data_IF_696763196002
#
_entry.id   IF_696763196002
#
_cell.length_a   1.000
_cell.length_b   1.000
_cell.length_c   1.000
_cell.angle_alpha   90.00
_cell.angle_beta   90.00
_cell.angle_gamma   90.00
#
_symmetry.space_group_name_H-M   'P 1'
#
loop_
_entity.id
_entity.type
_entity.pdbx_description
1 polymer ?
#
# COMPACT_ATOMS: atom_id res chain seq x y z
N UNK A 1 -7.98 -61.21 -12.76
CA UNK A 1 -7.31 -60.33 -12.90
C UNK A 1 -5.88 -60.53 -13.71
N UNK A 2 -6.21 -60.19 -15.09
CA UNK A 2 -5.21 -60.16 -16.33
C UNK A 2 -4.00 -59.22 -16.19
N UNK A 3 -2.74 -60.37 -16.17
CA UNK A 3 -1.33 -60.21 -16.14
C UNK A 3 -0.92 -59.70 -17.56
N UNK A 4 -0.83 -58.64 -17.82
CA UNK A 4 -0.43 -58.02 -19.42
C UNK A 4 0.86 -58.88 -19.84
N UNK A 5 0.87 -59.20 -20.98
CA UNK A 5 2.13 -59.45 -21.73
C UNK A 5 3.48 -58.62 -21.71
N UNK A 6 4.42 -59.35 -21.50
CA UNK A 6 5.68 -58.68 -21.34
C UNK A 6 5.90 -57.42 -22.38
N UNK A 7 5.63 -58.07 -23.49
CA UNK A 7 5.89 -57.01 -24.71
C UNK A 7 4.77 -55.51 -24.39
N UNK A 8 3.80 -55.46 -23.70
CA UNK A 8 2.49 -54.55 -22.88
C UNK A 8 3.16 -54.04 -22.10
N UNK A 9 4.09 -54.82 -21.22
CA UNK A 9 4.71 -53.76 -19.79
C UNK A 9 4.98 -52.97 -20.73
N UNK A 10 6.12 -53.00 -21.57
CA UNK A 10 7.34 -52.08 -21.85
C UNK A 10 7.03 -50.57 -22.36
N UNK A 11 5.17 -50.70 -22.80
CA UNK A 11 4.66 -49.68 -23.59
C UNK A 11 3.68 -48.91 -22.61
N UNK A 12 3.81 -49.29 -21.33
CA UNK A 12 2.77 -48.84 -20.50
C UNK A 12 3.33 -47.94 -19.59
N UNK A 13 2.77 -46.34 -19.32
CA UNK A 13 3.48 -45.10 -18.90
C UNK A 13 3.89 -45.72 -17.25
N UNK A 14 5.28 -45.22 -17.20
CA UNK A 14 5.68 -45.63 -15.74
C UNK A 14 5.15 -44.70 -14.75
N UNK A 15 4.76 -45.48 -13.49
CA UNK A 15 4.40 -44.96 -12.26
C UNK A 15 5.40 -45.04 -11.80
N UNK A 16 5.46 -44.12 -10.49
CA UNK A 16 6.46 -43.77 -9.47
C UNK A 16 6.66 -45.60 -8.45
N UNK A 17 6.10 -46.30 -8.85
CA UNK A 17 6.04 -47.55 -7.34
C UNK A 17 6.71 -48.41 -8.68
N UNK A 18 6.93 -48.55 -10.11
CA UNK A 18 7.66 -49.27 -10.82
C UNK A 18 8.78 -49.18 -11.31
N UNK A 19 9.26 -47.98 -11.34
CA UNK A 19 10.96 -47.13 -11.26
C UNK A 19 11.54 -47.39 -9.62
N UNK A 20 13.02 -47.75 -9.84
CA UNK A 20 13.52 -47.55 -8.87
C UNK A 20 13.97 -46.07 -8.07
N UNK A 21 15.37 -45.83 -7.93
CA UNK A 21 15.90 -44.76 -6.82
C UNK A 21 16.17 -43.22 -8.00
N UNK A 22 15.73 -42.37 -8.06
CA UNK A 22 16.08 -41.26 -9.02
C UNK A 22 15.15 -40.53 -9.92
N UNK A 23 13.67 -41.61 -9.65
CA UNK A 23 12.39 -41.19 -10.72
C UNK A 23 11.39 -40.65 -9.98
N UNK A 24 10.92 -39.22 -9.91
CA UNK A 24 10.12 -38.86 -9.33
C UNK A 24 9.26 -38.12 -9.92
N UNK A 25 7.72 -38.81 -10.01
CA UNK A 25 6.48 -37.80 -10.29
C UNK A 25 5.67 -37.19 -9.47
N UNK A 26 5.48 -36.06 -9.77
CA UNK A 26 4.09 -35.51 -8.78
C UNK A 26 2.97 -35.83 -8.99
N UNK A 27 2.05 -35.63 -8.45
CA UNK A 27 0.26 -35.75 -8.14
C UNK A 27 -0.37 -34.32 -8.46
N UNK A 28 -0.12 -33.49 -8.81
CA UNK A 28 -0.40 -32.45 -9.44
C UNK A 28 -1.03 -31.36 -7.64
N UNK A 29 -0.42 -31.60 -6.55
CA UNK A 29 -0.46 -30.59 -5.51
C UNK A 29 -0.13 -29.54 -5.30
N UNK A 30 0.19 -28.70 -6.52
CA UNK A 30 1.09 -27.61 -6.81
C UNK A 30 2.00 -27.43 -5.88
N UNK A 31 2.72 -26.38 -6.22
CA UNK A 31 4.12 -26.11 -5.55
C UNK A 31 4.02 -24.92 -4.43
N UNK A 32 4.42 -25.44 -3.39
CA UNK A 32 3.95 -24.82 -2.09
C UNK A 32 4.81 -23.85 -1.63
N UNK A 33 5.71 -23.52 -2.31
CA UNK A 33 7.24 -23.26 -2.09
C UNK A 33 8.43 -23.52 -2.55
N UNK A 34 9.60 -23.40 -2.46
CA UNK A 34 10.98 -23.71 -3.14
C UNK A 34 11.73 -24.74 -2.69
N UNK A 35 12.67 -25.45 -3.45
CA UNK A 35 13.61 -26.10 -2.95
C UNK A 35 14.78 -25.12 -2.23
N UNK A 36 15.36 -25.70 -1.72
CA UNK A 36 16.95 -24.91 -1.16
C UNK A 36 18.22 -25.64 -1.51
N UNK A 37 19.07 -24.71 -1.84
CA UNK A 37 20.63 -25.20 -2.36
C UNK A 37 20.65 -26.39 -1.43
N UNK A 38 20.53 -26.77 -0.49
CA UNK A 38 20.94 -28.20 -0.04
C UNK A 38 19.87 -29.13 0.31
N UNK A 39 18.83 -28.84 -0.65
CA UNK A 39 17.72 -30.16 -0.93
C UNK A 39 16.41 -30.23 -0.07
N UNK A 40 16.32 -29.68 1.09
CA UNK A 40 15.19 -28.96 2.03
C UNK A 40 14.25 -28.16 0.77
N UNK A 41 13.04 -28.40 1.85
CA UNK A 41 12.18 -27.30 1.51
C UNK A 41 11.42 -26.07 1.54
N UNK A 42 11.61 -25.26 1.55
CA UNK A 42 10.87 -23.73 2.52
C UNK A 42 9.31 -23.66 1.74
N UNK A 43 8.63 -23.46 2.75
CA UNK A 43 7.10 -23.20 2.34
C UNK A 43 7.02 -21.86 2.04
N UNK A 44 5.85 -21.62 1.06
CA UNK A 44 5.41 -19.85 0.99
C UNK A 44 4.18 -20.09 1.21
N UNK A 45 3.84 -19.40 2.58
CA UNK A 45 2.61 -19.59 3.30
C UNK A 45 1.58 -18.47 2.20
N UNK A 46 1.59 -17.96 0.73
CA UNK A 46 0.75 -17.29 0.25
C UNK A 46 0.58 -18.13 -1.21
N UNK A 47 1.02 -19.23 -1.05
CA UNK A 47 0.84 -20.12 -2.13
C UNK A 47 0.32 -21.11 -1.83
N UNK A 48 -0.16 -21.39 -0.49
CA UNK A 48 -0.91 -22.40 0.37
C UNK A 48 -2.06 -22.29 0.53
N UNK A 49 -3.09 -23.13 -0.21
CA UNK A 49 -4.42 -23.40 -0.22
C UNK A 49 -5.21 -23.05 0.72
N UNK A 50 -5.50 -21.93 1.74
CA UNK A 50 -6.69 -21.81 2.50
C UNK A 50 -8.31 -22.11 2.09
N UNK A 51 -8.69 -23.12 2.96
CA UNK A 51 -10.41 -23.21 2.80
C UNK A 51 -10.97 -22.23 4.16
N UNK A 52 -11.60 -21.10 3.76
CA UNK A 52 -12.39 -20.04 4.62
C UNK A 52 -13.43 -20.95 4.79
N UNK A 53 -14.05 -21.47 6.22
CA UNK A 53 -15.18 -21.54 6.30
C UNK A 53 -15.74 -20.37 7.42
N UNK A 54 -17.06 -20.57 6.58
CA UNK A 54 -17.47 -19.33 7.59
C UNK A 54 -18.70 -19.63 8.86
N UNK A 55 -18.56 -18.61 9.77
CA UNK A 55 -19.40 -19.40 11.22
C UNK A 55 -20.53 -19.93 10.98
N UNK A 56 -20.75 -21.52 11.22
CA UNK A 56 -22.23 -22.08 10.98
C UNK A 56 -22.88 -21.95 12.04
N UNK A 57 -22.42 -21.66 13.54
CA UNK A 57 -23.59 -21.29 14.75
C UNK A 57 -24.31 -20.93 14.26
N UNK A 58 -26.10 -21.24 14.05
CA UNK A 58 -27.37 -20.89 13.88
C UNK A 58 -27.56 -20.49 12.58
N UNK A 59 -26.91 -21.44 11.85
CA UNK A 59 -27.08 -21.29 10.09
C UNK A 59 -28.51 -22.17 9.88
N UNK A 60 -29.06 -22.05 9.63
CA UNK A 60 -30.52 -22.54 9.07
C UNK A 60 -30.80 -23.53 8.13
N UNK A 61 -29.56 -22.52 6.85
CA UNK A 61 -30.08 -23.75 5.41
C UNK A 61 -29.29 -24.78 4.83
N UNK A 62 -29.88 -25.88 5.05
CA UNK A 62 -29.65 -27.21 4.92
C UNK A 62 -29.45 -27.73 3.03
N UNK A 63 -28.57 -28.85 3.09
CA UNK A 63 -28.35 -28.94 1.68
C UNK A 63 -29.55 -29.43 0.86
N UNK A 64 -30.31 -30.13 1.37
CA UNK A 64 -32.18 -30.49 0.95
C UNK A 64 -32.80 -29.76 1.20
N UNK A 65 -33.53 -29.25 0.20
CA UNK A 65 -35.23 -28.70 0.19
C UNK A 65 -36.29 -29.27 0.15
N UNK A 66 -37.07 -29.07 1.24
CA UNK A 66 -38.55 -29.90 0.93
C UNK A 66 -39.48 -29.85 -0.19
N UNK A 67 -39.75 -31.84 -0.36
CA UNK A 67 -40.69 -31.89 -1.89
C UNK A 67 -41.71 -30.93 -2.09
N UNK A 68 -42.46 -30.68 -0.61
CA UNK A 68 -44.04 -30.01 -0.43
C UNK A 68 -43.33 -28.75 -1.47
N UNK A 69 -42.34 -27.82 -1.28
CA UNK A 69 -42.22 -26.68 -1.60
C UNK A 69 -41.75 -26.91 -3.29
N UNK A 70 -42.83 -26.00 -4.29
CA UNK A 70 -42.82 -26.10 -5.63
C UNK A 70 -41.35 -25.47 -6.06
N UNK A 71 -40.74 -25.64 -7.45
CA UNK A 71 -39.39 -25.14 -7.54
C UNK A 71 -40.42 -23.64 -8.44
N UNK A 72 -39.46 -22.77 -7.77
CA UNK A 72 -39.82 -21.40 -8.10
C UNK A 72 -39.61 -21.76 -9.97
N UNK A 73 -40.46 -21.66 -10.77
CA UNK A 73 -39.69 -20.95 -12.27
C UNK A 73 -39.55 -19.67 -12.52
N UNK A 74 -38.46 -19.41 -13.21
CA UNK A 74 -37.12 -17.96 -13.44
C UNK A 74 -38.62 -16.95 -14.49
N UNK A 75 -39.54 -17.58 -15.01
CA UNK A 75 -40.15 -17.43 -15.91
C UNK A 75 -40.95 -15.94 -15.19
N UNK A 76 -41.08 -15.17 -15.86
CA UNK A 76 -41.63 -13.74 -15.33
C UNK A 76 -42.73 -12.91 -16.01
N UNK A 77 -43.72 -12.48 -15.62
CA UNK A 77 -44.77 -11.54 -16.59
C UNK A 77 -43.89 -10.19 -17.12
N UNK A 78 -43.98 -9.78 -18.32
CA UNK A 78 -43.44 -8.85 -19.03
C UNK A 78 -44.86 -8.20 -18.98
N UNK A 79 -44.35 -7.08 -19.31
CA UNK A 79 -45.14 -5.04 -19.31
C UNK A 79 -46.64 -6.09 -19.83
N UNK A 80 -46.54 -6.65 -21.08
CA UNK A 80 -47.68 -6.81 -22.05
C UNK A 80 -48.72 -8.36 -21.58
N UNK A 81 -48.42 -8.73 -20.24
CA UNK A 81 -48.43 -10.30 -20.13
C UNK A 81 -48.53 -11.41 -20.90
N UNK A 82 -46.81 -11.42 -21.46
CA UNK A 82 -46.56 -12.30 -22.22
C UNK A 82 -45.27 -12.96 -20.99
N UNK A 83 -45.09 -14.39 -20.65
CA UNK A 83 -44.40 -15.09 -20.78
C UNK A 83 -42.84 -14.49 -20.95
N UNK A 84 -41.70 -14.07 -19.90
CA UNK A 84 -40.84 -14.35 -20.95
C UNK A 84 -39.96 -14.75 -19.73
N UNK A 85 -38.47 -15.79 -19.97
CA UNK A 85 -37.51 -16.33 -19.37
C UNK A 85 -36.42 -14.86 -19.15
N UNK A 86 -36.01 -14.47 -18.27
CA UNK A 86 -35.34 -12.81 -18.45
C UNK A 86 -33.39 -13.44 -18.64
N UNK A 87 -32.62 -13.14 -19.46
CA UNK A 87 -31.59 -13.92 -19.73
C UNK A 87 -30.53 -13.64 -17.82
N UNK A 88 -29.66 -14.83 -18.22
CA UNK A 88 -29.06 -14.68 -17.01
C UNK A 88 -29.09 -13.83 -16.04
N UNK A 89 -27.92 -12.92 -16.46
CA UNK A 89 -27.74 -11.95 -15.95
C UNK A 89 -27.91 -10.60 -17.01
N UNK A 90 -28.94 -9.56 -16.65
CA UNK A 90 -28.80 -8.31 -16.84
C UNK A 90 -27.74 -7.66 -16.15
N UNK A 91 -26.75 -6.97 -16.47
CA UNK A 91 -26.25 -5.52 -15.93
C UNK A 91 -26.93 -4.65 -15.69
N UNK A 92 -27.85 -3.94 -16.51
CA UNK A 92 -28.37 -3.20 -16.74
C UNK A 92 -29.94 -2.93 -15.47
N UNK A 93 -30.57 -4.33 -15.24
CA UNK A 93 -31.54 -4.97 -14.10
C UNK A 93 -31.21 -4.95 -12.81
N UNK A 94 -29.62 -5.47 -13.08
CA UNK A 94 -29.20 -5.59 -11.45
C UNK A 94 -28.51 -4.37 -10.87
N UNK A 95 -28.10 -2.88 -11.71
CA UNK A 95 -27.85 -2.03 -11.37
C UNK A 95 -29.33 -1.39 -10.93
N UNK A 96 -30.64 -1.37 -11.92
CA UNK A 96 -31.73 -0.70 -11.57
C UNK A 96 -32.16 -1.53 -9.55
N UNK A 97 -31.73 -2.83 -9.92
CA UNK A 97 -32.80 -3.50 -8.93
C UNK A 97 -31.68 -3.24 -7.06
N UNK A 98 -30.19 -3.06 -7.78
CA UNK A 98 -29.00 -2.64 -6.70
C UNK A 98 -29.49 -0.94 -6.09
N UNK A 99 -30.04 0.08 -7.22
CA UNK A 99 -30.39 1.42 -6.77
C UNK A 99 -31.32 1.01 -5.91
N UNK A 100 -32.45 0.15 -6.33
CA UNK A 100 -33.94 -0.21 -5.36
C UNK A 100 -33.70 -0.32 -4.51
N UNK A 101 -32.17 -1.12 -3.62
CA UNK A 101 -32.23 -2.02 -2.84
C UNK A 101 -31.61 -1.18 -1.44
N UNK A 102 -30.49 -0.08 -2.24
CA UNK A 102 -29.53 0.04 -1.66
C UNK A 102 -28.82 1.56 -1.73
N UNK A 103 -30.22 2.22 -1.30
CA UNK A 103 -30.32 4.09 -2.68
C UNK A 103 -29.14 4.82 -1.50
N UNK A 104 -28.94 4.62 -0.14
CA UNK A 104 -27.73 5.29 0.71
C UNK A 104 -26.18 5.31 -0.25
N UNK A 105 -26.31 3.71 -0.92
CA UNK A 105 -24.69 3.88 -1.43
C UNK A 105 -24.69 3.91 -2.71
N UNK A 106 -25.82 4.14 -3.54
CA UNK A 106 -26.21 4.33 -4.68
C UNK A 106 -25.75 5.94 -4.70
N UNK A 107 -26.54 6.78 -4.09
CA UNK A 107 -26.43 8.24 -4.00
C UNK A 107 -24.95 8.59 -3.78
N UNK A 108 -24.04 7.97 -2.68
CA UNK A 108 -22.41 8.08 -2.33
C UNK A 108 -21.83 7.70 -3.54
N UNK A 109 -21.90 7.41 -4.17
CA UNK A 109 -21.30 6.81 -5.81
C UNK A 109 -21.66 7.78 -7.05
N UNK A 110 -23.15 8.24 -6.82
CA UNK A 110 -23.67 9.58 -7.97
C UNK A 110 -22.75 10.74 -7.72
N UNK A 111 -23.00 11.35 -5.98
CA UNK A 111 -22.45 12.25 -5.72
C UNK A 111 -20.93 12.42 -5.58
N UNK A 112 -20.18 11.35 -5.49
CA UNK A 112 -18.99 11.20 -6.26
C UNK A 112 -18.71 11.49 -7.46
N UNK A 113 -19.06 10.85 -8.44
CA UNK A 113 -18.71 10.61 -9.57
C UNK A 113 -19.44 12.48 -10.05
N UNK A 114 -20.42 13.00 -9.66
CA UNK A 114 -20.34 14.05 -9.73
C UNK A 114 -19.69 15.20 -9.26
N UNK A 115 -18.80 15.07 -8.48
CA UNK A 115 -17.38 15.69 -7.59
C UNK A 115 -16.54 15.94 -8.45
N UNK A 116 -16.23 14.48 -9.13
CA UNK A 116 -15.15 13.86 -9.67
C UNK A 116 -15.46 14.58 -10.90
N UNK A 117 -16.17 15.11 -11.75
CA UNK A 117 -16.77 15.42 -12.95
C UNK A 117 -16.63 16.69 -13.24
N UNK A 118 -17.33 17.82 -11.51
CA UNK A 118 -17.42 19.32 -11.83
C UNK A 118 -15.55 19.66 -11.97
N UNK A 119 -14.79 18.96 -10.91
CA UNK A 119 -13.59 19.23 -10.47
C UNK A 119 -12.62 18.87 -11.83
N UNK A 120 -13.24 17.90 -12.41
CA UNK A 120 -12.49 18.00 -13.98
C UNK A 120 -12.76 19.24 -14.67
N UNK A 121 -14.15 19.53 -14.69
CA UNK A 121 -14.46 20.52 -15.73
C UNK A 121 -13.94 21.83 -15.18
N UNK A 122 -14.10 22.30 -13.65
CA UNK A 122 -13.18 23.44 -13.24
C UNK A 122 -11.77 23.41 -13.93
N UNK A 123 -10.94 22.19 -13.70
CA UNK A 123 -9.35 22.34 -14.00
C UNK A 123 -9.37 22.54 -15.48
N UNK A 124 -10.41 22.70 -16.35
CA UNK A 124 -10.25 22.63 -18.09
C UNK A 124 -10.75 24.19 -17.88
N UNK A 125 -12.01 24.86 -17.09
CA UNK A 125 -11.80 25.90 -17.43
C UNK A 125 -11.15 26.78 -17.32
N UNK A 126 -10.26 26.45 -15.79
CA UNK A 126 -9.29 27.30 -15.69
C UNK A 126 -8.21 26.89 -16.44
N UNK A 127 -7.75 25.95 -16.88
CA UNK A 127 -6.57 25.68 -18.51
C UNK A 127 -6.97 26.47 -19.26
N UNK A 128 -8.05 26.87 -20.31
CA UNK A 128 -8.39 27.67 -20.58
C UNK A 128 -8.26 29.01 -20.55
N UNK A 129 -8.70 29.39 -19.43
CA UNK A 129 -8.67 30.96 -18.93
C UNK A 129 -7.62 31.18 -18.80
N UNK A 130 -6.07 30.68 -18.30
CA UNK A 130 -4.80 30.68 -18.50
C UNK A 130 -3.94 30.63 -19.69
N UNK A 131 -4.44 29.93 -20.79
CA UNK A 131 -4.53 29.70 -22.40
C UNK A 131 -4.48 31.26 -22.87
N UNK A 132 -6.05 31.64 -22.40
CA UNK A 132 -7.03 32.95 -22.94
C UNK A 132 -5.96 33.97 -22.47
N UNK A 133 -5.45 34.06 -21.25
CA UNK A 133 -4.63 34.97 -20.44
C UNK A 133 -3.50 35.54 -21.37
N UNK A 134 -2.42 33.82 -21.32
CA UNK A 134 -1.04 33.84 -22.04
C UNK A 134 -1.01 34.07 -23.41
N UNK A 135 -2.19 34.00 -24.15
CA UNK A 135 -2.31 34.32 -25.68
C UNK A 135 -2.41 36.12 -25.74
N UNK A 136 -3.69 36.62 -24.69
CA UNK A 136 -3.76 38.25 -25.14
C UNK A 136 -2.50 39.01 -24.32
N UNK A 137 -0.96 38.20 -23.74
CA UNK A 137 -0.56 38.96 -23.01
C UNK A 137 1.28 38.70 -24.53
N UNK A 138 0.89 37.47 -25.15
CA UNK A 138 1.71 37.38 -26.10
C UNK A 138 1.22 38.72 -27.13
N UNK A 139 0.05 38.65 -27.53
CA UNK A 139 -0.44 39.89 -28.61
C UNK A 139 -0.31 41.18 -28.16
N UNK A 140 -0.17 41.73 -26.34
CA UNK A 140 -0.09 42.92 -26.53
C UNK A 140 1.84 43.50 -26.17
N UNK A 141 2.63 41.82 -26.28
CA UNK A 141 3.74 41.84 -25.99
C UNK A 141 4.59 42.04 -27.56
N UNK A 142 3.64 41.66 -28.56
CA UNK A 142 4.09 41.67 -30.25
C UNK A 142 3.78 43.07 -30.40
N UNK A 143 2.73 43.70 -30.31
CA UNK A 143 1.77 45.38 -30.74
C UNK A 143 3.04 46.55 -30.29
N UNK A 144 3.37 46.05 -29.20
CA UNK A 144 4.49 46.55 -28.52
C UNK A 144 6.05 46.51 -29.17
N UNK A 145 5.87 45.27 -29.48
CA UNK A 145 7.27 45.58 -30.41
C UNK A 145 7.06 46.13 -32.02
N UNK A 146 5.96 46.26 -32.12
CA UNK A 146 5.65 46.71 -33.86
C UNK A 146 5.96 47.89 -33.81
N UNK A 147 6.01 49.09 -32.66
CA UNK A 147 6.22 50.29 -32.61
C UNK A 147 7.41 50.61 -32.52
N UNK A 148 8.84 49.68 -32.08
CA UNK A 148 9.73 50.09 -32.59
C UNK A 148 10.58 50.23 -33.59
N UNK A 149 10.71 51.40 -33.91
CA UNK A 149 11.79 51.69 -35.12
C UNK A 149 12.90 50.75 -35.95
N UNK A 150 13.15 50.45 -36.76
CA UNK A 150 14.32 49.26 -37.25
C UNK A 150 15.45 49.55 -37.16
N UNK A 151 15.93 50.87 -36.46
CA UNK A 151 17.07 51.11 -35.95
C UNK A 151 17.59 50.66 -34.83
N UNK A 152 16.94 50.04 -34.65
CA UNK A 152 17.38 49.69 -32.36
C UNK A 152 17.75 47.53 -32.54
N UNK A 153 16.84 46.98 -33.64
CA UNK A 153 17.04 45.89 -34.01
C UNK A 153 18.52 44.70 -34.23
N UNK A 154 19.22 45.74 -34.14
CA UNK A 154 20.44 45.27 -34.78
C UNK A 154 21.57 44.88 -33.30
N UNK A 155 20.49 45.64 -31.76
CA UNK A 155 22.20 45.11 -30.89
C UNK A 155 21.54 44.18 -29.78
N UNK A 156 20.06 43.56 -29.55
CA UNK A 156 19.79 42.99 -28.99
C UNK A 156 20.07 41.71 -29.44
N UNK A 157 20.46 40.95 -30.73
CA UNK A 157 20.68 39.86 -30.95
C UNK A 157 21.92 38.87 -31.07
N UNK A 158 22.88 39.92 -30.24
CA UNK A 158 23.93 39.37 -29.42
C UNK A 158 23.61 38.59 -28.07
N UNK A 159 23.24 38.60 -27.33
CA UNK A 159 22.76 38.81 -26.00
C UNK A 159 21.90 37.88 -24.96
N UNK A 160 21.31 37.24 -26.10
CA UNK A 160 20.73 35.75 -25.80
C UNK A 160 20.86 34.41 -26.36
N UNK A 161 21.96 34.04 -26.10
CA UNK A 161 22.48 32.34 -26.16
C UNK A 161 23.02 32.28 -24.68
N UNK A 162 22.20 32.04 -23.51
CA UNK A 162 22.43 31.48 -22.52
C UNK A 162 21.82 31.98 -21.41
N UNK A 163 20.53 31.40 -21.65
CA UNK A 163 20.06 31.16 -20.56
C UNK A 163 18.59 30.35 -20.20
N UNK A 164 18.33 28.76 -20.75
CA UNK A 164 17.17 28.14 -21.19
C UNK A 164 17.83 27.05 -19.83
N UNK A 165 17.00 27.05 -18.82
CA UNK A 165 17.62 26.05 -17.84
C UNK A 165 16.73 26.18 -16.42
N UNK A 166 15.70 25.10 -15.80
CA UNK A 166 15.49 25.69 -14.63
C UNK A 166 13.97 26.46 -14.32
N UNK A 167 13.06 26.08 -14.20
CA UNK A 167 11.94 26.41 -13.93
C UNK A 167 11.42 25.53 -13.09
N UNK A 168 11.94 25.04 -11.91
CA UNK A 168 10.88 23.87 -10.97
C UNK A 168 10.36 24.77 -10.04
N UNK A 169 8.66 24.07 -9.94
CA UNK A 169 7.66 24.62 -9.27
C UNK A 169 8.51 24.36 -7.82
N UNK A 170 8.71 25.47 -6.96
CA UNK A 170 8.36 25.34 -5.30
C UNK A 170 7.27 25.34 -5.35
N UNK A 171 6.69 23.90 -4.49
CA UNK A 171 6.01 23.73 -4.10
C UNK A 171 6.65 23.85 -2.09
N UNK A 172 5.70 24.71 -1.50
CA UNK A 172 6.45 25.29 -0.29
C UNK A 172 6.13 23.20 0.79
N UNK A 173 6.85 22.80 1.34
CA UNK A 173 7.37 21.93 1.76
C UNK A 173 8.21 22.75 3.27
N UNK A 174 6.56 23.06 4.23
CA UNK A 174 6.70 23.19 5.44
C UNK A 174 7.89 22.32 5.98
N UNK A 175 9.10 23.11 6.24
CA UNK A 175 10.08 21.98 7.08
C UNK A 175 9.92 22.25 8.39
N UNK A 176 9.21 20.97 8.92
CA UNK A 176 8.71 20.32 10.54
C UNK A 176 10.11 20.13 11.15
N UNK A 177 10.82 21.22 11.41
CA UNK A 177 12.04 21.21 12.35
C UNK A 177 12.23 20.26 13.22
N UNK A 178 11.34 20.17 13.99
CA UNK A 178 11.89 18.90 15.15
C UNK A 178 10.33 17.64 15.29
N UNK A 179 11.30 16.53 14.94
CA UNK A 179 10.13 15.42 15.24
C UNK A 179 9.39 15.30 15.95
N UNK A 180 7.90 14.67 15.94
CA UNK A 180 6.92 15.02 16.80
C UNK A 180 7.57 13.88 17.76
N UNK A 181 6.46 14.30 19.11
CA UNK A 181 6.79 13.78 20.29
C UNK A 181 6.45 12.45 20.39
N UNK A 182 6.25 11.14 21.02
CA UNK A 182 5.97 9.96 21.36
C UNK A 182 4.60 9.98 21.09
N UNK A 183 4.32 11.29 22.45
CA UNK A 183 2.63 11.34 22.30
C UNK A 183 2.26 11.75 20.75
N UNK A 184 2.42 12.73 20.87
CA UNK A 184 2.15 12.65 19.19
C UNK A 184 1.74 11.77 18.09
N UNK A 185 3.01 11.32 17.93
CA UNK A 185 3.09 10.47 16.84
C UNK A 185 2.43 9.07 16.92
N UNK A 186 2.00 8.73 18.22
CA UNK A 186 0.97 7.53 18.76
C UNK A 186 -0.76 8.19 18.10
N UNK A 187 -0.80 9.10 18.42
CA UNK A 187 -2.07 10.20 17.67
C UNK A 187 -2.23 10.13 16.26
N UNK A 188 -1.19 10.24 15.89
CA UNK A 188 -0.87 10.38 14.08
C UNK A 188 -1.99 9.60 13.39
N UNK A 189 -2.55 9.61 12.57
CA UNK A 189 -3.35 8.82 11.49
C UNK A 189 -2.42 8.13 11.00
N UNK A 190 -2.42 6.76 9.96
CA UNK A 190 -1.68 6.06 9.54
C UNK A 190 -0.94 6.64 8.70
N UNK A 191 -1.74 7.82 7.87
CA UNK A 191 -1.16 8.56 6.47
C UNK A 191 -0.31 9.17 6.93
N UNK A 192 -0.52 10.09 7.66
CA UNK A 192 0.30 10.90 8.64
C UNK A 192 1.63 10.52 8.67
N UNK A 193 1.75 9.43 9.72
CA UNK A 193 3.15 8.76 9.68
C UNK A 193 3.86 8.29 8.48
N UNK A 194 2.96 8.02 7.39
CA UNK A 194 3.67 7.83 6.15
C UNK A 194 3.82 8.87 5.13
N UNK A 195 3.34 9.74 5.75
CA UNK A 195 4.14 11.36 5.00
C UNK A 195 5.11 12.19 5.56
N UNK A 196 5.29 11.39 7.04
CA UNK A 196 6.47 11.82 7.89
C UNK A 196 7.77 11.28 7.34
N UNK A 197 7.40 9.51 7.26
CA UNK A 197 8.59 8.80 6.83
C UNK A 197 8.99 9.29 4.97
N UNK A 198 8.16 9.49 4.36
CA UNK A 198 8.00 10.22 3.00
C UNK A 198 8.79 11.16 2.85
N UNK A 199 8.44 12.36 3.92
CA UNK A 199 9.05 13.32 3.99
C UNK A 199 10.63 13.74 4.19
N UNK A 200 10.96 13.07 5.28
CA UNK A 200 12.27 12.57 5.67
C UNK A 200 13.31 11.96 4.69
N UNK A 201 13.05 10.95 4.33
CA UNK A 201 13.61 9.53 2.72
C UNK A 201 13.67 11.03 2.19
N UNK A 202 12.53 11.83 1.73
CA UNK A 202 12.50 12.40 0.30
C UNK A 202 14.20 13.78 0.79
N UNK A 203 13.89 14.24 1.64
CA UNK A 203 14.57 15.03 2.49
C UNK A 203 16.39 14.88 2.32
N UNK A 204 16.68 13.54 3.03
CA UNK A 204 17.95 12.79 2.94
C UNK A 204 18.34 12.37 1.56
N UNK A 205 17.44 11.60 0.54
CA UNK A 205 17.65 11.68 -0.71
C UNK A 205 18.28 12.99 -1.52
N UNK A 206 17.73 14.07 -1.08
CA UNK A 206 17.78 15.49 -1.84
C UNK A 206 19.34 16.11 -0.88
N UNK A 207 20.02 15.97 -0.14
CA UNK A 207 21.25 16.03 0.94
C UNK A 207 22.01 15.12 -0.33
N UNK A 208 22.19 13.81 -0.12
CA UNK A 208 22.98 12.83 -0.69
C UNK A 208 23.48 13.18 -2.22
N UNK A 209 22.16 13.37 -2.62
CA UNK A 209 22.03 14.14 -4.31
C UNK A 209 23.03 15.56 -4.40
N UNK A 210 23.13 16.67 -3.22
CA UNK A 210 23.81 18.01 -3.02
C UNK A 210 25.39 17.14 -2.65
N UNK A 211 25.67 16.48 -2.29
CA UNK A 211 26.91 15.62 -1.64
C UNK A 211 27.70 15.16 -2.41
N UNK A 212 26.85 14.53 -3.50
CA UNK A 212 27.50 13.16 -4.43
C UNK A 212 27.64 13.61 -5.88
N UNK A 213 26.65 14.41 -5.99
CA UNK A 213 26.12 15.01 -7.49
C UNK A 213 25.68 13.82 -8.41
N UNK A 214 25.45 12.92 -8.00
CA UNK A 214 25.06 11.31 -8.77
C UNK A 214 23.79 11.25 -8.39
N UNK A 215 23.12 10.17 -9.30
CA UNK A 215 21.64 9.41 -9.15
C UNK A 215 21.91 8.44 -7.99
N UNK A 216 20.59 8.48 -7.27
CA UNK A 216 20.73 7.37 -5.82
C UNK A 216 19.85 6.27 -6.68
N UNK A 217 20.53 5.36 -6.45
CA UNK A 217 20.20 3.95 -7.03
C UNK A 217 18.80 3.62 -6.07
N UNK A 218 17.93 2.75 -6.77
CA UNK A 218 16.70 2.02 -6.60
C UNK A 218 16.89 1.87 -4.60
N UNK A 219 18.21 0.45 -5.06
CA UNK A 219 18.31 -0.23 -3.87
C UNK A 219 19.08 0.94 -2.78
N UNK A 220 19.81 1.99 -2.90
CA UNK A 220 19.94 2.73 -1.52
C UNK A 220 18.76 3.60 -1.21
N UNK A 221 17.77 4.25 -2.06
CA UNK A 221 16.40 4.89 -1.63
C UNK A 221 15.74 3.85 -0.83
N UNK A 222 15.89 2.21 -1.31
CA UNK A 222 15.03 1.44 -0.23
C UNK A 222 15.87 1.22 1.12
N UNK A 223 16.97 1.20 1.37
CA UNK A 223 17.61 1.52 2.49
C UNK A 223 17.67 2.57 3.40
N UNK A 224 17.69 3.80 2.95
CA UNK A 224 17.38 5.16 3.26
C UNK A 224 15.79 5.19 3.82
N UNK A 225 14.97 4.38 3.45
CA UNK A 225 13.70 4.03 3.76
C UNK A 225 13.59 3.49 5.00
N UNK A 226 14.13 2.00 4.74
CA UNK A 226 14.63 1.62 6.09
C UNK A 226 14.99 1.87 6.79
N UNK A 227 15.94 2.72 7.36
CA UNK A 227 17.10 3.46 7.71
C UNK A 227 16.02 4.30 8.90
N UNK A 228 15.74 5.08 7.76
CA UNK A 228 14.74 6.13 8.46
C UNK A 228 13.03 5.66 9.33
N UNK A 229 13.22 4.73 8.66
CA UNK A 229 11.75 4.05 9.44
C UNK A 229 12.31 3.46 10.94
N UNK A 230 13.38 3.01 10.79
CA UNK A 230 14.18 2.41 12.42
C UNK A 230 14.44 4.22 13.12
N UNK A 231 15.12 4.51 12.80
CA UNK A 231 15.81 6.08 14.00
C UNK A 231 14.38 6.63 14.08
N UNK A 232 13.08 7.00 13.50
CA UNK A 232 11.95 7.25 13.49
C UNK A 232 11.48 6.47 14.47
N UNK A 233 11.77 5.30 14.74
CA UNK A 233 10.75 4.25 15.60
C UNK A 233 11.66 4.07 16.73
N UNK A 234 12.96 4.76 16.76
CA UNK A 234 14.13 4.65 17.71
C UNK A 234 13.68 5.89 18.78
N UNK A 235 13.68 6.81 17.66
CA UNK A 235 13.40 7.77 18.28
C UNK A 235 12.44 8.45 18.96
N UNK A 236 11.19 7.75 18.42
CA UNK A 236 9.92 7.78 18.96
C UNK A 236 9.39 6.62 20.36
N UNK A 237 10.28 5.86 20.30
CA UNK A 237 10.18 4.60 21.21
C UNK A 237 10.40 5.25 22.58
N UNK A 238 11.15 6.36 22.48
CA UNK A 238 12.30 7.01 23.87
C UNK A 238 13.30 6.47 23.74
N UNK A 239 14.72 6.74 23.21
CA UNK A 239 15.37 6.67 23.70
C UNK A 239 16.14 5.76 25.04
N UNK A 240 16.09 4.53 24.83
CA UNK A 240 16.39 3.92 26.48
C UNK A 240 15.53 2.48 26.55
N UNK A 241 14.20 2.21 25.73
CA UNK A 241 13.69 0.95 26.34
C UNK A 241 14.12 -0.75 26.05
N UNK A 242 15.11 -0.24 24.64
CA UNK A 242 15.25 -1.29 24.03
C UNK A 242 16.07 -0.95 22.89
N UNK A 243 17.29 -1.38 23.14
CA UNK A 243 18.63 -0.98 22.52
C UNK A 243 18.18 -1.68 21.10
N UNK A 244 18.26 -2.85 20.67
CA UNK A 244 17.59 -3.28 19.23
C UNK A 244 16.04 -3.90 18.86
N UNK A 245 15.58 -3.36 17.65
CA UNK A 245 14.44 -4.15 17.34
C UNK A 245 14.38 -5.61 17.52
N UNK A 246 15.11 -6.44 17.83
CA UNK A 246 14.88 -7.76 17.92
C UNK A 246 14.60 -7.77 19.77
N UNK A 247 14.94 -6.74 20.43
CA UNK A 247 14.43 -6.96 21.77
C UNK A 247 12.96 -6.76 22.05
N UNK A 248 12.49 -5.40 21.32
CA UNK A 248 10.89 -5.21 20.75
C UNK A 248 10.15 -6.92 20.76
N UNK A 249 10.50 -7.37 19.38
CA UNK A 249 10.03 -8.20 18.90
C UNK A 249 10.53 -9.36 19.80
N UNK A 250 11.44 -9.49 20.41
CA UNK A 250 11.31 -10.92 21.19
C UNK A 250 10.30 -10.55 22.70
N UNK A 251 10.36 -9.59 23.30
CA UNK A 251 9.54 -8.70 24.51
C UNK A 251 7.98 -8.69 24.03
N UNK A 252 7.52 -8.48 22.50
CA UNK A 252 6.21 -9.07 22.30
C UNK A 252 5.77 -9.91 22.13
N UNK A 253 6.51 -11.31 21.49
CA UNK A 253 6.51 -12.09 21.89
C UNK A 253 6.71 -13.21 22.45
N UNK A 254 7.22 -12.61 23.80
CA UNK A 254 7.09 -13.22 25.11
C UNK A 254 5.69 -12.98 25.67
N UNK A 255 5.62 -11.70 25.79
CA UNK A 255 4.05 -11.12 26.03
C UNK A 255 2.96 -12.12 25.33
N UNK A 256 2.87 -12.08 23.85
CA UNK A 256 1.73 -13.10 23.33
C UNK A 256 1.67 -14.36 23.82
N UNK A 257 3.06 -15.11 24.09
CA UNK A 257 2.73 -16.84 24.52
C UNK A 257 2.33 -16.91 26.10
N UNK A 258 2.74 -15.57 26.71
CA UNK A 258 2.08 -15.47 28.43
C UNK A 258 0.56 -15.41 27.99
N UNK A 259 0.17 -14.52 27.17
CA UNK A 259 -1.31 -14.43 27.18
C UNK A 259 -2.05 -15.98 26.60
N UNK A 260 -1.09 -16.64 25.31
CA UNK A 260 -1.71 -18.05 25.19
C UNK A 260 -2.12 -18.90 25.89
N UNK A 261 -0.77 -18.80 26.94
CA UNK A 261 -0.50 -19.80 27.91
C UNK A 261 -1.87 -19.23 29.58
N UNK A 262 -2.49 -17.95 29.60
CA UNK A 262 -3.29 -17.94 30.31
C UNK A 262 -4.91 -17.42 29.57
N UNK A 263 -5.21 -18.43 28.37
CA UNK A 263 -6.67 -18.61 27.88
C UNK A 263 -7.00 -17.43 26.90
N UNK A 264 -6.17 -16.08 27.35
CA UNK A 264 -6.36 -15.05 26.70
C UNK A 264 -6.39 -14.51 24.87
N UNK A 265 -7.35 -13.95 24.96
CA UNK A 265 -7.53 -13.19 23.68
C UNK A 265 -5.97 -12.72 22.71
N UNK A 266 -5.30 -12.42 21.76
CA UNK A 266 -4.69 -11.88 21.39
C UNK A 266 -4.78 -10.24 21.48
N UNK A 267 -3.48 -9.36 22.17
CA UNK A 267 -4.20 -8.02 21.80
C UNK A 267 -4.72 -7.29 21.02
N UNK A 268 -5.14 -6.30 20.74
CA UNK A 268 -5.68 -5.47 20.22
C UNK A 268 -4.54 -4.42 19.91
N UNK A 269 -4.51 -3.68 18.98
CA UNK A 269 -3.54 -2.33 18.72
C UNK A 269 -3.60 -1.40 19.93
N UNK A 270 -4.89 -1.25 20.65
CA UNK A 270 -4.63 -0.83 21.56
C UNK A 270 -4.08 -0.92 22.72
N UNK A 271 -4.63 -2.00 23.20
CA UNK A 271 -3.94 -3.27 24.39
C UNK A 271 -2.78 -3.07 24.12
N UNK A 272 -2.08 -3.13 22.82
CA UNK A 272 -0.30 -3.50 22.94
C UNK A 272 -0.04 -1.90 22.96
N UNK A 273 -0.54 -0.76 23.10
CA UNK A 273 -0.59 0.77 22.90
C UNK A 273 -0.38 0.93 24.37
N UNK A 274 -1.29 0.68 25.12
CA UNK A 274 -1.60 0.56 26.77
C UNK A 274 -0.03 -0.28 27.57
N UNK A 275 -0.02 -1.69 27.10
CA UNK A 275 1.23 -2.47 27.28
C UNK A 275 2.73 -2.00 27.44
N UNK A 276 2.70 -0.91 26.22
CA UNK A 276 4.05 -0.25 26.34
C UNK A 276 4.06 0.88 26.89
N UNK A 277 2.96 1.48 26.91
CA UNK A 277 2.83 2.93 28.11
C UNK A 277 2.90 2.17 29.61
N UNK A 278 2.90 1.31 29.84
CA UNK A 278 2.47 0.31 31.50
C UNK A 278 4.01 -0.07 31.18
N UNK A 279 4.73 -0.67 30.82
CA UNK A 279 6.16 -0.77 30.74
C UNK A 279 6.93 0.54 30.64
N UNK A 280 6.83 1.94 30.05
CA UNK A 280 7.40 3.28 30.17
C UNK A 280 7.18 3.49 31.28
N UNK A 281 5.69 3.44 32.29
CA UNK A 281 5.79 3.85 33.33
C UNK A 281 6.35 3.17 34.39
N UNK A 282 6.56 1.84 34.28
CA UNK A 282 7.07 0.71 35.19
C UNK A 282 9.07 0.76 35.26
N UNK A 283 9.30 1.20 34.10
CA UNK A 283 10.76 1.75 34.14
C UNK A 283 10.99 3.14 34.92
N UNK A 284 10.27 3.79 35.21
CA UNK A 284 10.49 5.10 35.87
C UNK A 284 11.24 5.86 35.02
N UNK A 285 11.68 5.98 33.84
CA UNK A 285 12.66 6.75 33.41
C UNK A 285 11.94 7.41 31.87
N UNK A 286 10.61 8.34 32.80
CA UNK A 286 9.96 8.86 32.15
C UNK A 286 10.30 10.34 31.99
N UNK A 287 10.90 11.09 33.52
CA UNK A 287 11.96 12.39 33.69
C UNK A 287 13.01 12.37 33.42
N UNK A 288 13.52 11.22 33.72
CA UNK A 288 15.33 11.09 33.72
C UNK A 288 15.86 11.19 31.78
N UNK A 289 15.13 10.54 31.40
CA UNK A 289 14.94 10.71 29.62
C UNK A 289 15.41 12.56 29.22
N UNK A 290 14.19 12.95 29.56
CA UNK A 290 14.11 14.68 29.35
C UNK A 290 15.12 15.34 29.60
N UNK A 291 15.90 15.28 30.83
CA UNK A 291 16.93 15.54 31.68
C UNK A 291 17.81 15.54 30.40
N UNK A 292 18.54 14.34 30.32
CA UNK A 292 20.17 13.87 29.44
C UNK A 292 19.87 14.52 28.14
N UNK A 293 18.62 14.26 27.11
CA UNK A 293 18.41 14.99 26.11
C UNK A 293 18.99 16.74 25.89
N UNK A 294 18.54 17.42 27.25
CA UNK A 294 18.99 18.67 27.55
C UNK A 294 20.59 18.97 27.82
N UNK A 295 21.10 18.19 28.19
CA UNK A 295 22.40 18.37 28.72
C UNK A 295 23.45 17.50 28.29
N UNK A 296 23.58 16.61 27.24
CA UNK A 296 24.45 16.26 26.20
C UNK A 296 24.91 16.53 25.12
N UNK A 297 26.14 17.66 24.58
CA UNK A 297 26.28 17.48 23.29
C UNK A 297 26.95 16.51 22.24
N UNK A 298 26.74 16.15 21.33
CA UNK A 298 27.06 15.09 20.42
C UNK A 298 28.20 15.14 20.83
N UNK A 299 29.22 13.79 20.96
CA UNK A 299 30.37 13.54 21.16
C UNK A 299 30.44 12.47 19.56
N UNK A 300 30.99 13.22 18.65
CA UNK A 300 31.67 12.72 17.45
C UNK A 300 32.68 11.43 17.25
N UNK A 301 32.48 10.66 17.61
CA UNK A 301 33.75 9.87 17.76
C UNK A 301 34.26 9.15 15.89
N UNK A 302 35.44 9.15 16.14
CA UNK A 302 35.63 8.58 14.86
C UNK A 302 36.30 7.45 14.38
N UNK A 303 35.80 6.82 13.41
CA UNK A 303 35.94 5.31 13.42
C UNK A 303 37.81 5.70 12.51
N UNK A 304 38.33 3.70 13.68
CA UNK A 304 39.85 3.49 13.50
C UNK A 304 39.01 2.24 12.04
#
# INVERSE_FOLDING_TARGET
MVKPTLALCGRLRFTTKQVGRGFYRGNRTGSMGAHTEYGKYMIDWRKTTHFNVPDTKDFSLSPFVTQEMEQTPRVEEGPGGALYTPPRVDGLEFLKAWKKLNPAQYDSVVDYQENQTAAIEQSYEEGAAQNQESAQQQTYMQSAEAGRSPLQQQQIRQMHTTSRRLGSAQRSATVVSNPPSAKEWLDMTREERKALINAATTAKIRELKKERGEHVTPAEKQAIKSDMKIRLRQELIGTGMFQDKKEYDKMMSAEGRSRVKEGLPKRTPEEKREFLLSLLQKTGNADVALERILTEPVSVGKPS
#
